data_IF_191589697713
#
_entry.id   IF_191589697713
#
_cell.length_a   1.000
_cell.length_b   1.000
_cell.length_c   1.000
_cell.angle_alpha   90.00
_cell.angle_beta   90.00
_cell.angle_gamma   90.00
#
_symmetry.space_group_name_H-M   'P 1'
#
loop_
_entity.id
_entity.type
_entity.pdbx_description
1 polymer ?
#
# COMPACT_ATOMS: atom_id res chain seq x y z
N UNK A 1 55.72 23.03 34.07
CA UNK A 1 55.80 22.22 33.49
C UNK A 1 54.71 20.97 32.91
N UNK A 2 54.38 21.15 31.75
CA UNK A 2 53.51 20.31 31.30
C UNK A 2 52.61 19.64 31.77
N UNK A 3 51.63 19.33 30.87
CA UNK A 3 51.17 18.77 29.92
C UNK A 3 49.54 18.22 30.07
N UNK A 4 48.82 19.14 28.79
CA UNK A 4 48.22 18.70 27.75
C UNK A 4 47.28 17.01 27.64
N UNK A 5 46.50 16.83 27.52
CA UNK A 5 45.54 16.19 26.51
C UNK A 5 44.24 15.89 26.64
N UNK A 6 43.29 16.00 25.53
CA UNK A 6 41.94 15.56 25.62
C UNK A 6 41.88 13.73 25.35
N UNK A 7 41.18 12.79 25.87
CA UNK A 7 40.66 11.71 24.47
C UNK A 7 39.31 10.97 25.56
N UNK A 8 38.42 11.10 24.83
CA UNK A 8 37.39 10.33 23.84
C UNK A 8 36.93 9.03 24.83
N UNK A 9 35.36 8.92 24.62
CA UNK A 9 34.80 8.97 23.81
C UNK A 9 34.40 7.13 23.54
N UNK A 10 34.18 6.84 23.96
CA UNK A 10 33.44 5.11 23.34
C UNK A 10 32.25 5.29 23.23
N UNK A 11 31.82 4.87 22.09
CA UNK A 11 30.78 4.82 21.01
C UNK A 11 30.35 3.10 20.99
N UNK A 12 29.88 2.45 20.81
CA UNK A 12 29.77 1.20 20.70
C UNK A 12 28.92 1.26 19.39
N UNK A 13 30.06 0.89 18.42
CA UNK A 13 29.98 0.75 17.06
C UNK A 13 29.53 -0.82 16.89
N UNK A 14 28.50 -1.05 16.29
CA UNK A 14 27.70 -2.09 15.88
C UNK A 14 27.46 -1.74 14.58
N UNK A 15 28.47 -2.52 13.45
CA UNK A 15 28.25 -2.47 12.21
C UNK A 15 26.80 -2.82 11.82
N UNK A 16 26.93 -1.05 10.76
CA UNK A 16 25.46 -0.95 9.61
C UNK A 16 26.05 -1.42 8.34
N UNK A 17 25.62 -3.12 8.54
CA UNK A 17 25.85 -4.15 7.57
C UNK A 17 24.97 -5.15 7.05
N UNK A 18 23.96 -5.17 8.05
CA UNK A 18 22.35 -6.04 7.29
C UNK A 18 21.41 -5.55 6.48
N UNK A 19 21.29 -4.50 6.73
CA UNK A 19 20.07 -4.10 6.30
C UNK A 19 19.40 -4.14 4.85
N UNK A 20 20.96 -4.24 4.02
CA UNK A 20 20.27 -3.91 2.52
C UNK A 20 19.98 -5.73 2.29
N UNK A 21 20.65 -6.98 2.33
CA UNK A 21 20.36 -8.03 2.53
C UNK A 21 19.11 -8.18 2.55
N UNK A 22 18.33 -8.04 3.74
CA UNK A 22 16.77 -8.32 4.14
C UNK A 22 16.09 -8.21 3.31
N UNK A 23 16.27 -6.88 2.23
CA UNK A 23 15.18 -6.37 1.32
C UNK A 23 14.72 -6.57 0.03
N UNK A 24 16.06 -7.49 -0.29
CA UNK A 24 16.37 -7.82 -1.43
C UNK A 24 15.96 -9.40 -1.58
N UNK A 25 15.95 -10.22 -0.17
CA UNK A 25 15.05 -11.24 -0.18
C UNK A 25 13.51 -11.43 -0.04
N UNK A 26 13.52 -10.08 0.94
CA UNK A 26 12.34 -9.97 0.61
C UNK A 26 11.68 -9.31 -0.94
N UNK A 27 12.06 -8.58 -1.46
CA UNK A 27 11.83 -8.77 -3.17
C UNK A 27 11.48 -10.13 -4.01
N UNK A 28 12.68 -10.89 -3.24
CA UNK A 28 12.45 -12.30 -4.43
C UNK A 28 11.38 -12.97 -4.19
N UNK A 29 11.12 -12.93 -2.70
CA UNK A 29 9.79 -13.35 -2.03
C UNK A 29 8.60 -13.01 -2.57
N UNK A 30 8.47 -11.89 -2.52
CA UNK A 30 7.45 -10.77 -3.21
C UNK A 30 7.11 -11.41 -4.69
N UNK A 31 8.08 -11.10 -5.63
CA UNK A 31 8.46 -11.59 -6.65
C UNK A 31 7.21 -12.92 -7.24
N UNK A 32 8.04 -13.97 -6.25
CA UNK A 32 7.70 -15.13 -6.48
C UNK A 32 5.94 -14.62 -6.18
N UNK A 33 5.94 -14.77 -5.32
CA UNK A 33 4.58 -14.72 -4.25
C UNK A 33 3.07 -13.85 -5.94
N UNK A 34 3.92 -13.13 -6.02
CA UNK A 34 3.06 -12.11 -7.03
C UNK A 34 2.20 -13.20 -8.47
N UNK A 35 3.60 -13.53 -8.70
CA UNK A 35 3.34 -14.58 -9.83
C UNK A 35 2.47 -15.98 -9.74
N UNK A 36 2.39 -16.53 -8.70
CA UNK A 36 1.48 -17.32 -8.26
C UNK A 36 0.42 -16.65 -8.31
N UNK A 37 -0.13 -15.84 -8.02
CA UNK A 37 -1.59 -14.86 -7.84
C UNK A 37 -1.84 -14.38 -8.65
N UNK A 38 -1.36 -14.25 -9.59
CA UNK A 38 -1.64 -13.38 -11.09
C UNK A 38 -2.57 -14.33 -11.60
N UNK A 39 -2.42 -16.11 -11.79
CA UNK A 39 -3.21 -17.08 -12.11
C UNK A 39 -4.57 -17.12 -11.68
N UNK A 40 -4.91 -17.16 -10.35
CA UNK A 40 -5.77 -17.08 -9.18
C UNK A 40 -6.70 -15.53 -9.50
N UNK A 41 -6.39 -14.53 -9.82
CA UNK A 41 -7.03 -13.33 -10.20
C UNK A 41 -8.12 -13.23 -11.09
N UNK A 42 -7.49 -13.60 -12.16
CA UNK A 42 -8.28 -14.03 -13.98
C UNK A 42 -9.50 -14.51 -13.64
N UNK A 43 -9.22 -15.76 -12.84
CA UNK A 43 -10.43 -16.52 -12.44
C UNK A 43 -11.77 -15.76 -11.68
N UNK A 44 -11.07 -15.05 -10.63
CA UNK A 44 -11.68 -14.30 -9.57
C UNK A 44 -12.84 -12.91 -10.38
N UNK A 45 -12.17 -12.13 -11.73
CA UNK A 45 -12.41 -11.01 -11.97
C UNK A 45 -13.91 -11.78 -13.55
N UNK A 46 -13.23 -12.84 -14.13
CA UNK A 46 -14.18 -13.58 -14.77
C UNK A 46 -15.55 -13.96 -13.58
N UNK A 47 -15.54 -14.60 -12.89
CA UNK A 47 -16.45 -14.72 -12.08
C UNK A 47 -17.58 -13.77 -11.31
N UNK A 48 -16.89 -12.39 -10.77
CA UNK A 48 -17.26 -11.20 -10.68
C UNK A 48 -18.07 -10.65 -11.78
N UNK A 49 -17.32 -10.80 -12.86
CA UNK A 49 -17.93 -10.29 -14.47
C UNK A 49 -19.61 -10.94 -14.56
N UNK A 50 -19.32 -12.19 -14.54
CA UNK A 50 -20.91 -12.61 -14.66
C UNK A 50 -22.08 -12.54 -13.39
N UNK A 51 -21.89 -12.03 -12.39
CA UNK A 51 -23.12 -11.84 -11.15
C UNK A 51 -23.55 -10.15 -11.67
N UNK A 52 -24.54 -10.96 -11.38
CA UNK A 52 -25.74 -9.28 -11.68
C UNK A 52 -25.55 -8.67 -10.36
N UNK A 53 -25.55 -7.47 -10.43
CA UNK A 53 -25.27 -6.19 -10.14
C UNK A 53 -26.75 -6.22 -8.84
N UNK A 54 -25.70 -5.88 -7.57
CA UNK A 54 -26.64 -5.45 -6.21
C UNK A 54 -27.34 -4.45 -6.25
N UNK A 55 -28.44 -4.39 -6.53
CA UNK A 55 -29.14 -3.14 -6.52
C UNK A 55 -28.89 -1.95 -5.08
N UNK A 56 -28.37 -0.84 -5.58
CA UNK A 56 -28.03 -0.02 -4.37
C UNK A 56 -28.47 1.56 -4.51
N UNK A 57 -29.11 1.91 -3.60
CA UNK A 57 -29.36 3.65 -3.55
C UNK A 57 -28.15 4.42 -2.74
N UNK A 58 -27.22 4.89 -3.90
CA UNK A 58 -26.24 6.25 -3.18
C UNK A 58 -26.97 7.02 -2.13
N UNK A 59 -25.91 6.50 -0.79
CA UNK A 59 -25.96 7.47 0.25
C UNK A 59 -24.90 8.61 0.18
N UNK A 60 -25.29 9.48 0.55
CA UNK A 60 -23.78 10.88 0.54
C UNK A 60 -23.95 11.22 1.92
N UNK A 61 -23.13 11.21 3.23
CA UNK A 61 -22.84 11.37 4.56
C UNK A 61 -22.97 12.84 4.41
N UNK A 62 -23.58 13.72 4.87
CA UNK A 62 -23.45 15.25 5.07
C UNK A 62 -22.84 15.59 6.76
N UNK A 63 -22.84 14.40 7.17
CA UNK A 63 -22.32 14.36 8.73
C UNK A 63 -21.38 12.95 9.28
N UNK A 64 -20.87 13.44 9.99
CA UNK A 64 -20.22 12.41 10.59
C UNK A 64 -21.23 11.21 11.33
N UNK A 65 -21.24 10.19 10.50
CA UNK A 65 -22.43 8.71 11.06
C UNK A 65 -22.09 8.70 12.51
N UNK A 66 -23.30 8.50 13.22
CA UNK A 66 -23.19 7.82 14.72
C UNK A 66 -22.52 6.49 14.79
N UNK A 67 -21.78 6.08 15.57
CA UNK A 67 -21.58 4.44 15.87
C UNK A 67 -22.62 3.87 15.52
N UNK A 68 -23.99 3.84 15.48
CA UNK A 68 -25.37 2.82 15.15
C UNK A 68 -25.18 2.92 13.47
N UNK A 69 -25.08 3.97 13.21
CA UNK A 69 -25.07 4.05 11.44
C UNK A 69 -24.00 3.70 10.69
N UNK A 70 -23.47 3.81 11.35
CA UNK A 70 -21.73 3.58 10.87
C UNK A 70 -21.61 1.75 10.73
N UNK A 71 -22.40 1.60 12.03
CA UNK A 71 -22.32 -0.37 12.91
C UNK A 71 -22.44 -1.32 11.20
N UNK A 72 -24.25 -0.25 10.79
CA UNK A 72 -25.20 -0.62 9.85
C UNK A 72 -24.64 -0.47 8.57
N UNK A 73 -23.73 0.73 8.39
CA UNK A 73 -23.25 0.56 7.07
C UNK A 73 -21.77 -0.41 6.97
N UNK A 74 -21.27 -0.71 7.87
CA UNK A 74 -20.12 -1.70 7.72
C UNK A 74 -21.12 -3.34 7.84
N UNK A 75 -22.12 -3.55 8.38
CA UNK A 75 -22.75 -4.55 8.30
C UNK A 75 -23.45 -5.09 6.65
N UNK A 76 -24.04 -3.69 6.12
CA UNK A 76 -24.35 -3.86 4.32
C UNK A 76 -23.18 -3.89 3.71
N UNK A 77 -21.89 -3.52 3.93
CA UNK A 77 -20.83 -4.13 3.33
C UNK A 77 -20.18 -5.69 3.37
N UNK A 78 -19.92 -5.73 4.41
CA UNK A 78 -20.75 -7.66 4.83
C UNK A 78 -21.05 -8.52 3.95
N UNK A 79 -22.67 -8.11 3.94
CA UNK A 79 -23.44 -8.84 3.33
C UNK A 79 -23.35 -8.84 1.61
N UNK A 80 -22.70 -7.55 1.28
CA UNK A 80 -22.17 -7.11 -0.06
C UNK A 80 -21.05 -7.96 -0.43
N UNK A 81 -19.80 -8.19 0.52
CA UNK A 81 -18.72 -9.00 0.02
C UNK A 81 -19.37 -10.15 -0.14
N UNK A 82 -19.96 -10.92 0.51
CA UNK A 82 -20.86 -12.36 0.86
C UNK A 82 -21.23 -12.69 -0.36
N UNK A 83 -22.01 -11.81 -1.09
CA UNK A 83 -22.50 -11.82 -2.13
C UNK A 83 -21.64 -12.49 -3.25
N UNK A 84 -20.30 -12.05 -3.27
CA UNK A 84 -19.68 -11.89 -4.31
C UNK A 84 -18.21 -13.11 -3.32
N UNK A 85 -19.05 -13.67 -2.44
CA UNK A 85 -17.79 -14.42 -1.86
C UNK A 85 -16.70 -13.82 -1.41
N UNK A 86 -16.40 -12.44 -1.20
CA UNK A 86 -15.47 -11.90 -0.82
C UNK A 86 -15.03 -11.25 0.79
N UNK A 87 -14.31 -11.24 1.52
CA UNK A 87 -14.54 -10.83 2.73
C UNK A 87 -13.78 -9.78 3.20
N UNK A 88 -13.69 -9.26 4.10
CA UNK A 88 -13.05 -7.88 4.57
C UNK A 88 -11.33 -8.11 5.57
N UNK A 89 -10.50 -7.80 5.01
CA UNK A 89 -9.26 -8.47 5.43
C UNK A 89 -9.06 -6.85 6.72
N UNK A 90 -8.75 -6.87 8.00
CA UNK A 90 -8.54 -5.61 8.64
C UNK A 90 -7.16 -5.81 8.42
N UNK A 91 -6.43 -4.54 8.01
CA UNK A 91 -5.00 -3.73 8.30
C UNK A 91 -4.74 -2.60 9.04
N UNK A 92 -3.81 -2.32 9.40
CA UNK A 92 -3.24 -1.14 10.99
C UNK A 92 -3.88 0.13 10.29
N UNK A 93 -4.86 0.86 10.51
CA UNK A 93 -5.31 2.10 10.26
C UNK A 93 -4.14 3.04 10.83
N UNK A 94 -2.98 2.96 10.08
CA UNK A 94 -1.99 3.81 10.47
C UNK A 94 -1.80 4.58 8.33
N UNK A 95 -0.70 5.32 8.87
CA UNK A 95 -0.46 6.00 7.32
C UNK A 95 0.35 4.63 6.48
N UNK A 96 0.73 3.94 6.71
CA UNK A 96 0.73 2.68 5.82
C UNK A 96 -0.60 1.60 5.14
N UNK A 97 -1.47 2.31 5.76
CA UNK A 97 -2.51 1.38 5.58
C UNK A 97 -2.82 1.26 4.04
N UNK A 98 -2.84 2.05 3.53
CA UNK A 98 -3.25 1.95 2.24
C UNK A 98 -2.21 0.55 0.69
N UNK A 99 -1.03 0.96 1.51
CA UNK A 99 0.09 0.25 0.83
C UNK A 99 -0.03 -1.12 1.67
N UNK A 100 -0.64 -1.93 3.01
CA UNK A 100 -0.33 -3.04 3.88
C UNK A 100 -1.76 -3.42 2.78
N UNK A 101 -2.86 -2.96 2.47
CA UNK A 101 -4.19 -3.43 1.93
C UNK A 101 -3.43 -3.87 0.13
N UNK A 102 -2.61 -3.32 -0.36
CA UNK A 102 -1.65 -3.50 -1.71
C UNK A 102 -0.90 -4.67 -1.65
N UNK A 103 -0.25 -4.76 -0.71
CA UNK A 103 0.47 -6.12 0.02
C UNK A 103 0.04 -7.16 0.23
N UNK A 104 -1.14 -7.36 1.14
CA UNK A 104 -2.45 -8.02 1.29
C UNK A 104 -2.52 -8.79 -0.37
N UNK A 105 -3.35 -7.96 -0.57
CA UNK A 105 -4.27 -8.28 -2.12
C UNK A 105 -2.53 -8.70 -3.00
N UNK A 106 -1.98 -8.57 -2.93
CA UNK A 106 -0.46 -9.03 -4.56
C UNK A 106 0.21 -9.92 -3.66
N UNK A 107 0.06 -10.22 -2.15
CA UNK A 107 1.51 -10.81 -1.85
C UNK A 107 0.65 -11.92 -0.23
N UNK A 108 -0.53 -11.61 -0.08
CA UNK A 108 -1.63 -12.29 0.88
C UNK A 108 -1.15 -11.97 2.22
N UNK A 109 0.16 -11.08 2.74
CA UNK A 109 0.75 -10.71 3.66
C UNK A 109 0.61 -9.01 3.68
N UNK A 110 0.17 -8.19 4.42
CA UNK A 110 0.30 -6.90 4.59
C UNK A 110 2.17 -6.18 4.75
N UNK A 111 2.78 -7.57 5.68
CA UNK A 111 4.25 -7.24 5.79
C UNK A 111 5.38 -6.43 5.34
N UNK A 112 4.63 -6.99 3.36
CA UNK A 112 5.98 -6.60 2.11
C UNK A 112 5.32 -5.00 2.40
N UNK A 113 4.23 -4.06 2.42
CA UNK A 113 4.04 -2.52 2.68
C UNK A 113 5.33 -1.61 2.63
N UNK A 114 6.14 -1.76 2.67
CA UNK A 114 7.07 -1.17 2.40
C UNK A 114 8.04 -1.17 0.97
N UNK A 115 8.17 -2.18 0.10
CA UNK A 115 8.21 -3.24 -0.80
C UNK A 115 7.17 -2.44 -2.05
N UNK A 116 5.87 -2.70 -1.56
CA UNK A 116 4.68 -1.99 -2.75
C UNK A 116 4.70 -0.42 -2.23
N UNK A 117 5.49 0.20 -1.31
CA UNK A 117 5.73 1.89 -1.25
C UNK A 117 6.53 2.32 -1.88
N UNK A 118 7.91 1.24 -2.07
CA UNK A 118 8.89 1.72 -2.66
C UNK A 118 8.75 1.29 -4.55
N UNK A 119 8.35 0.56 -4.37
CA UNK A 119 7.90 0.23 -6.02
C UNK A 119 6.79 1.17 -6.99
N UNK A 120 5.76 1.69 -6.05
CA UNK A 120 4.87 2.64 -6.72
C UNK A 120 5.64 4.01 -6.66
N UNK A 121 6.40 4.43 -5.58
CA UNK A 121 7.14 5.86 -5.25
C UNK A 121 7.98 5.50 -7.20
N UNK A 122 8.61 4.52 -7.13
CA UNK A 122 9.74 4.53 -8.42
C UNK A 122 9.17 4.80 -9.38
N UNK A 123 7.46 4.07 -9.75
CA UNK A 123 6.39 3.89 -11.18
C UNK A 123 5.83 5.50 -11.26
N UNK A 124 6.01 6.02 -10.07
CA UNK A 124 5.73 7.63 -10.53
C UNK A 124 6.82 8.49 -10.70
N UNK A 125 7.69 8.10 -10.05
CA UNK A 125 9.13 9.07 -10.58
C UNK A 125 9.60 8.61 -12.47
N UNK A 126 9.12 7.35 -12.50
CA UNK A 126 9.86 7.05 -13.68
C UNK A 126 9.02 7.32 -15.08
N UNK A 127 7.81 7.45 -14.52
CA UNK A 127 6.07 8.14 -15.71
C UNK A 127 5.61 9.16 -14.92
N UNK A 128 6.44 10.14 -14.94
CA UNK A 128 5.62 11.89 -14.01
C UNK A 128 4.85 12.13 -15.31
N UNK A 129 4.81 11.96 -16.50
CA UNK A 129 4.23 12.90 -17.62
C UNK A 129 2.62 12.24 -17.54
N UNK A 130 2.51 10.85 -16.71
CA UNK A 130 0.96 10.04 -16.63
C UNK A 130 0.89 10.72 -15.35
N UNK A 131 1.39 11.28 -14.40
CA UNK A 131 0.61 11.25 -13.50
C UNK A 131 0.28 13.03 -12.70
N UNK A 132 1.53 13.66 -13.12
CA UNK A 132 1.98 14.89 -12.84
C UNK A 132 0.63 15.64 -12.87
N UNK A 133 -0.37 16.03 -14.38
CA UNK A 133 -1.41 16.59 -13.72
C UNK A 133 -2.60 16.59 -13.32
N UNK A 134 -2.60 15.08 -11.79
CA UNK A 134 -3.37 14.63 -10.73
C UNK A 134 -2.59 15.32 -9.65
N UNK A 135 -1.36 15.80 -9.64
CA UNK A 135 -1.26 16.13 -8.53
C UNK A 135 -0.66 17.79 -8.45
N UNK A 136 -1.95 18.52 -7.73
CA UNK A 136 -1.79 19.71 -6.99
C UNK A 136 -0.69 20.33 -6.17
N UNK A 137 0.32 19.81 -6.29
CA UNK A 137 1.85 20.24 -5.72
C UNK A 137 2.92 19.75 -6.61
N UNK A 138 4.05 20.69 -6.63
CA UNK A 138 5.82 20.18 -7.25
C UNK A 138 5.54 18.99 -7.12
N UNK A 139 5.74 18.23 -8.43
CA UNK A 139 5.65 16.95 -8.63
C UNK A 139 6.94 16.20 -7.72
N UNK A 140 8.36 16.65 -8.11
CA UNK A 140 9.20 16.48 -6.97
C UNK A 140 9.22 16.35 -5.34
N UNK A 141 7.88 17.26 -4.89
CA UNK A 141 7.62 17.25 -3.91
C UNK A 141 6.63 16.00 -3.10
N UNK A 142 5.80 15.74 -4.08
CA UNK A 142 4.80 14.91 -3.81
C UNK A 142 5.71 13.68 -4.09
N UNK A 143 6.54 13.18 -4.60
CA UNK A 143 7.06 12.13 -5.05
C UNK A 143 8.11 12.07 -3.61
N UNK A 144 8.57 13.32 -2.66
CA UNK A 144 9.39 13.05 -1.85
C UNK A 144 8.68 12.56 -0.64
N UNK A 145 7.70 13.09 -0.47
CA UNK A 145 6.39 12.82 0.48
C UNK A 145 5.95 11.34 0.55
N UNK A 146 5.35 10.74 -0.87
CA UNK A 146 5.24 9.67 -0.84
C UNK A 146 5.73 8.47 -0.23
N UNK A 147 7.48 8.61 -0.72
CA UNK A 147 8.72 7.69 -0.07
C UNK A 147 8.63 7.68 1.09
N UNK A 148 7.79 8.51 1.87
CA UNK A 148 8.24 8.35 3.88
C UNK A 148 7.05 7.47 3.98
N UNK A 149 7.77 6.78 4.87
CA UNK A 149 7.16 5.66 6.07
C UNK A 149 6.09 6.76 6.77
N UNK A 150 4.79 5.68 6.72
CA UNK A 150 3.54 6.53 7.35
C UNK A 150 2.57 7.79 6.69
N UNK A 151 3.43 8.51 5.56
CA UNK A 151 2.76 8.50 4.28
C UNK A 151 1.46 8.37 3.78
N UNK A 152 -0.07 8.98 4.19
CA UNK A 152 -1.01 8.47 3.71
C UNK A 152 -1.18 8.53 2.32
N UNK A 153 -1.23 7.20 1.70
CA UNK A 153 -1.22 7.07 -0.08
C UNK A 153 -2.93 7.51 -0.75
N UNK A 154 -2.82 8.04 -1.51
CA UNK A 154 -3.97 8.59 -2.19
C UNK A 154 -4.96 7.97 -3.51
N UNK A 155 -5.32 9.03 -4.44
CA UNK A 155 -5.68 8.06 -5.73
C UNK A 155 -5.43 7.92 -6.79
N UNK A 156 -3.45 9.25 -6.31
CA UNK A 156 -2.35 8.75 -7.82
C UNK A 156 -1.71 7.23 -7.22
N UNK A 157 -1.74 7.08 -5.74
CA UNK A 157 -0.85 6.22 -5.79
C UNK A 157 -1.46 4.42 -6.15
N UNK A 158 -2.65 4.53 -5.95
CA UNK A 158 -3.44 3.37 -6.11
C UNK A 158 -3.61 3.23 -7.89
N UNK A 159 -3.68 4.01 -9.10
CA UNK A 159 -3.19 4.02 -10.76
C UNK A 159 -1.75 3.80 -10.78
N UNK A 160 -0.55 3.87 -10.05
CA UNK A 160 0.41 3.12 -10.16
C UNK A 160 0.48 2.25 -10.39
N UNK A 161 0.24 1.13 -9.22
CA UNK A 161 0.37 -0.21 -9.14
C UNK A 161 -0.36 -1.04 -10.90
N UNK A 162 -1.53 -0.47 -11.20
CA UNK A 162 -1.99 -0.71 -12.26
C UNK A 162 -1.79 -0.65 -13.92
N UNK A 163 -0.64 0.45 -13.91
CA UNK A 163 0.31 0.74 -14.59
C UNK A 163 1.38 -0.06 -15.29
N UNK A 164 2.32 -0.22 -14.09
CA UNK A 164 3.78 -0.57 -14.31
C UNK A 164 3.60 -2.33 -14.36
N UNK A 165 2.65 -3.41 -13.84
CA UNK A 165 2.80 -4.48 -14.51
C UNK A 165 1.55 -5.24 -13.84
N UNK A 166 0.62 -4.84 -13.48
CA UNK A 166 -0.35 -5.28 -12.75
C UNK A 166 -1.40 -5.51 -13.37
N UNK A 167 -1.95 -5.34 -14.55
CA UNK A 167 -3.09 -4.98 -15.50
C UNK A 167 -3.74 -6.82 -15.39
N UNK A 168 -5.04 -6.53 -15.16
CA UNK A 168 -5.84 -7.92 -15.57
C UNK A 168 -6.29 -7.93 -16.79
#
# INVERSE_FOLDING_TARGET
MRNGAQHVGECSSSTSWSSHQDTEDDQMIAVVLSEEFSKLDGAVARRLSGLAPVPHVPHINSYIPSLHDASLDHQRLLERLHVYGLYEVKVSGDGNCQFRALSDQMYRSPEYHKHVRKDIVKQLKDNRNLYEGYVPMKYKRYCKKMAKSGEWGDHVTLQAPKKKHWLF
#
